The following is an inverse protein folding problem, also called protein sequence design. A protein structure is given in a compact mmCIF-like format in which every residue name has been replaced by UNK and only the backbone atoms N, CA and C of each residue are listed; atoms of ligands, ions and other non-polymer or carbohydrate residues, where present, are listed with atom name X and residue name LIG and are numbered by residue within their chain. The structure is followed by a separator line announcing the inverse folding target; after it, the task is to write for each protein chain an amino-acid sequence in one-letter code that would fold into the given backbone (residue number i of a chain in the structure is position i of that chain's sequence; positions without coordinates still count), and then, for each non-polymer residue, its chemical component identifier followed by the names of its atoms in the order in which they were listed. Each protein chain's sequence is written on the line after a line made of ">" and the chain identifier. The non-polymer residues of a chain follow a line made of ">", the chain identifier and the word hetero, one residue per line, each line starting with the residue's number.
data_IF_809920277369
#
_entry.id   IF_809920277369
#
_cell.length_a   1.000
_cell.length_b   1.000
_cell.length_c   1.000
_cell.angle_alpha   90.00
_cell.angle_beta   90.00
_cell.angle_gamma   90.00
#
_symmetry.space_group_name_H-M   'P 1'
#
loop_
_entity.id
_entity.type
_entity.pdbx_description
1 polymer ?
#
# COMPACT_ATOMS: atom_id res chain seq x y z
N UNK A 1 -27.00 35.82 -18.04
CA UNK A 1 -27.34 34.38 -17.97
C UNK A 1 -26.05 33.67 -18.97
N UNK A 2 -24.82 33.43 -18.27
CA UNK A 2 -23.61 32.34 -18.73
C UNK A 2 -24.40 31.56 -19.47
N UNK A 3 -24.72 30.68 -20.64
CA UNK A 3 -24.88 29.91 -21.38
C UNK A 3 -24.14 28.59 -20.94
N UNK A 4 -24.28 27.70 -20.01
CA UNK A 4 -23.70 26.50 -19.78
C UNK A 4 -23.33 25.88 -21.15
N UNK A 5 -22.34 25.66 -21.30
CA UNK A 5 -21.71 24.85 -22.34
C UNK A 5 -21.85 23.04 -22.69
N UNK A 6 -22.49 23.01 -23.50
CA UNK A 6 -23.19 21.23 -23.98
C UNK A 6 -22.26 19.92 -22.96
N UNK A 7 -21.48 20.58 -23.17
CA UNK A 7 -20.11 19.24 -22.32
C UNK A 7 -20.63 19.06 -20.59
N UNK A 8 -20.56 20.50 -20.15
CA UNK A 8 -21.09 20.57 -19.22
C UNK A 8 -22.40 19.82 -18.51
N UNK A 9 -23.35 20.24 -19.54
CA UNK A 9 -25.15 20.19 -18.85
C UNK A 9 -24.70 18.37 -19.37
N UNK A 10 -24.29 17.92 -19.65
CA UNK A 10 -24.45 16.58 -20.33
C UNK A 10 -23.75 15.55 -19.22
N UNK A 11 -22.33 15.90 -18.90
CA UNK A 11 -21.63 16.31 -17.27
C UNK A 11 -22.94 16.00 -16.43
N UNK A 12 -22.88 16.91 -16.12
CA UNK A 12 -24.13 17.32 -14.99
C UNK A 12 -25.78 15.91 -14.85
N UNK A 13 -26.31 15.97 -16.47
CA UNK A 13 -27.17 15.14 -16.47
C UNK A 13 -26.79 13.69 -15.89
N UNK A 14 -25.43 13.20 -16.49
CA UNK A 14 -25.04 12.08 -16.50
C UNK A 14 -24.52 12.01 -14.74
N UNK A 15 -24.52 12.87 -13.80
CA UNK A 15 -24.18 12.36 -12.57
C UNK A 15 -25.33 12.47 -11.73
N UNK A 16 -26.48 13.50 -12.00
CA UNK A 16 -28.20 13.43 -11.68
C UNK A 16 -28.51 11.77 -12.07
N UNK A 17 -28.33 11.01 -13.21
CA UNK A 17 -28.66 9.92 -14.17
C UNK A 17 -28.16 8.88 -12.43
N UNK A 18 -26.90 9.13 -12.79
CA UNK A 18 -26.20 7.92 -11.37
C UNK A 18 -26.68 8.40 -9.89
N UNK A 19 -26.97 9.89 -9.83
CA UNK A 19 -27.28 10.14 -8.44
C UNK A 19 -28.70 9.34 -8.15
N UNK A 20 -29.74 8.97 -8.91
CA UNK A 20 -30.74 8.51 -8.57
C UNK A 20 -30.51 7.11 -8.97
N UNK A 21 -29.37 6.22 -9.14
CA UNK A 21 -29.84 5.20 -9.38
C UNK A 21 -29.09 4.53 -8.57
N UNK A 22 -29.87 3.30 -7.97
CA UNK A 22 -29.61 2.52 -6.80
C UNK A 22 -27.95 1.66 -6.67
N UNK A 23 -27.13 1.75 -7.84
CA UNK A 23 -26.31 0.92 -7.94
C UNK A 23 -25.06 1.45 -7.82
N UNK A 24 -25.20 3.46 -7.71
CA UNK A 24 -24.20 4.20 -7.41
C UNK A 24 -24.19 4.44 -6.09
N UNK A 25 -22.93 4.25 -4.97
CA UNK A 25 -22.56 5.32 -3.94
C UNK A 25 -22.39 6.86 -4.31
N UNK A 26 -22.97 7.79 -3.73
CA UNK A 26 -22.68 9.17 -4.01
C UNK A 26 -22.32 10.02 -2.93
N UNK A 27 -20.95 10.63 -2.70
CA UNK A 27 -20.63 11.61 -1.54
C UNK A 27 -21.15 13.05 -2.18
N UNK A 28 -21.56 13.66 -1.42
CA UNK A 28 -22.12 15.39 -1.56
C UNK A 28 -20.80 16.51 -1.05
N UNK A 29 -20.52 17.09 -1.48
CA UNK A 29 -19.71 18.06 -0.23
C UNK A 29 -20.43 19.02 -0.04
N UNK A 30 -19.93 19.86 1.25
CA UNK A 30 -21.35 21.02 2.02
C UNK A 30 -21.90 21.27 0.96
N UNK A 31 -21.52 21.81 -0.19
CA UNK A 31 -22.61 22.79 -1.06
C UNK A 31 -23.69 21.82 -1.83
N UNK A 32 -23.36 20.51 -1.34
CA UNK A 32 -25.00 19.54 -2.07
C UNK A 32 -24.35 19.13 -3.51
N UNK A 33 -23.13 19.69 -4.17
CA UNK A 33 -22.78 19.38 -5.36
C UNK A 33 -21.97 17.65 -4.69
N UNK A 34 -22.21 16.63 -5.88
CA UNK A 34 -21.93 15.12 -5.83
C UNK A 34 -20.10 14.77 -6.57
N UNK A 35 -19.49 14.67 -5.40
CA UNK A 35 -17.86 15.13 -5.61
C UNK A 35 -17.08 13.28 -6.10
N UNK A 36 -18.39 12.72 -5.69
CA UNK A 36 -17.22 11.16 -5.92
C UNK A 36 -18.75 10.28 -5.85
N UNK A 37 -18.49 9.39 -7.04
CA UNK A 37 -19.04 8.58 -7.77
C UNK A 37 -18.57 7.44 -7.31
N UNK A 38 -19.15 6.08 -7.14
CA UNK A 38 -18.64 4.54 -6.96
C UNK A 38 -19.80 3.80 -6.97
N UNK A 39 -19.42 2.77 -8.04
CA UNK A 39 -20.22 1.76 -8.07
C UNK A 39 -20.35 1.16 -6.85
N UNK A 40 -21.77 0.60 -6.33
CA UNK A 40 -21.54 -0.18 -4.97
C UNK A 40 -20.75 -1.70 -5.38
N UNK A 41 -20.79 -2.15 -6.01
CA UNK A 41 -20.14 -3.43 -6.53
C UNK A 41 -19.06 -3.34 -6.48
N UNK A 42 -17.89 -2.52 -7.22
CA UNK A 42 -16.43 -2.06 -7.28
C UNK A 42 -16.28 -1.70 -5.42
N UNK A 43 -17.35 -0.75 -4.24
CA UNK A 43 -16.87 -0.51 -3.13
C UNK A 43 -16.90 -1.86 -2.68
N UNK A 44 -17.58 -2.76 -2.94
CA UNK A 44 -17.71 -4.34 -2.04
C UNK A 44 -16.23 -4.87 -2.70
N UNK A 45 -15.91 -5.11 -3.98
CA UNK A 45 -15.00 -5.43 -4.18
C UNK A 45 -13.52 -5.15 -4.01
N UNK A 46 -13.52 -3.32 -3.27
CA UNK A 46 -12.32 -2.66 -2.47
C UNK A 46 -12.68 -3.35 -1.04
N UNK A 47 -13.79 -3.81 -0.47
CA UNK A 47 -13.70 -3.94 0.76
C UNK A 47 -13.22 -5.40 0.81
N UNK A 48 -13.55 -6.46 0.09
CA UNK A 48 -12.84 -7.78 -0.02
C UNK A 48 -11.70 -8.05 -0.73
N UNK A 49 -11.07 -6.85 -1.35
CA UNK A 49 -9.36 -6.54 -1.42
C UNK A 49 -8.44 -6.49 -0.13
N UNK A 50 -9.02 -5.17 0.32
CA UNK A 50 -8.47 -4.99 1.93
C UNK A 50 -8.26 -5.91 2.70
N UNK A 51 -9.95 -6.56 2.90
CA UNK A 51 -9.69 -7.73 3.79
C UNK A 51 -8.86 -8.73 3.42
N UNK A 52 -8.42 -8.98 1.99
CA UNK A 52 -7.67 -10.13 1.26
C UNK A 52 -6.28 -9.93 2.12
N UNK A 53 -6.12 -8.55 1.11
CA UNK A 53 -4.47 -7.90 1.36
C UNK A 53 -3.86 -7.92 3.01
N UNK A 54 -4.86 -6.96 4.08
CA UNK A 54 -4.49 -7.24 5.51
C UNK A 54 -4.60 -9.40 5.82
N UNK A 55 -5.25 -9.79 5.71
CA UNK A 55 -5.19 -11.27 6.34
C UNK A 55 -3.69 -12.08 5.32
N UNK A 56 -3.30 -11.74 4.25
CA UNK A 56 -2.13 -12.00 3.82
C UNK A 56 -0.79 -11.03 4.47
N UNK A 57 -1.11 -9.86 4.53
CA UNK A 57 -0.33 -9.14 5.64
C UNK A 57 0.55 -9.75 6.83
N UNK A 58 -0.77 -10.52 7.35
CA UNK A 58 -0.67 -10.85 8.73
C UNK A 58 0.02 -12.45 8.81
N UNK A 59 -0.07 -13.07 7.15
CA UNK A 59 0.28 -14.34 7.31
C UNK A 59 1.69 -14.19 7.09
N UNK A 60 2.12 -13.33 6.16
CA UNK A 60 3.93 -12.89 5.70
C UNK A 60 4.45 -12.29 7.39
N UNK A 61 3.81 -11.75 7.98
CA UNK A 61 4.29 -11.49 9.47
C UNK A 61 4.63 -12.97 10.38
N UNK A 62 3.89 -13.65 10.47
CA UNK A 62 3.97 -15.26 10.78
C UNK A 62 4.83 -16.18 10.13
N UNK A 63 5.07 -15.94 9.48
CA UNK A 63 5.81 -16.64 8.08
C UNK A 63 7.48 -16.18 8.72
N UNK A 64 7.76 -14.89 8.14
CA UNK A 64 8.90 -14.59 8.93
C UNK A 64 9.41 -14.45 10.41
N UNK A 65 8.08 -14.91 10.68
CA UNK A 65 8.20 -14.91 12.66
C UNK A 65 8.67 -16.47 12.88
N UNK A 66 7.88 -17.13 12.01
CA UNK A 66 8.01 -19.13 12.09
C UNK A 66 9.76 -18.98 11.75
N UNK A 67 10.71 -18.13 10.74
CA UNK A 67 11.79 -18.28 10.43
C UNK A 67 12.83 -17.70 11.73
N UNK A 68 12.12 -17.24 12.53
CA UNK A 68 13.25 -16.89 13.65
C UNK A 68 13.11 -14.97 13.47
N UNK A 69 12.68 -15.01 12.59
CA UNK A 69 12.99 -13.24 12.50
C UNK A 69 12.25 -11.99 13.32
N UNK A 70 12.38 -11.01 14.03
CA UNK A 70 11.64 -10.38 14.59
C UNK A 70 10.96 -9.24 14.00
N UNK A 71 9.74 -9.13 13.57
CA UNK A 71 9.18 -8.52 12.99
C UNK A 71 8.41 -7.09 13.02
N UNK A 72 8.15 -5.74 12.58
CA UNK A 72 7.54 -4.74 13.24
C UNK A 72 6.52 -4.33 11.97
N UNK A 73 5.85 -3.21 12.24
CA UNK A 73 5.27 -2.26 10.83
C UNK A 73 6.39 -1.08 11.21
N UNK A 74 6.70 -0.96 9.67
CA UNK A 74 7.70 -0.05 9.43
C UNK A 74 7.18 1.32 9.77
N UNK A 75 6.93 2.61 10.60
CA UNK A 75 6.10 3.81 10.73
C UNK A 75 7.10 5.13 9.59
N UNK A 76 8.10 4.78 9.25
CA UNK A 76 8.53 5.95 8.38
C UNK A 76 8.19 5.68 6.74
N UNK A 77 8.37 6.81 5.79
CA UNK A 77 8.30 6.93 4.45
C UNK A 77 9.47 7.86 4.33
N UNK A 78 9.23 8.08 2.73
CA UNK A 78 10.38 8.70 2.36
C UNK A 78 9.58 9.65 0.93
N UNK A 79 9.88 10.78 1.30
CA UNK A 79 10.28 12.24 0.60
C UNK A 79 11.39 12.16 -0.60
N UNK A 80 10.20 11.61 -2.08
CA UNK A 80 12.08 10.98 -2.80
C UNK A 80 11.85 12.70 -3.57
N UNK A 81 11.30 13.70 -3.24
CA UNK A 81 11.69 14.61 -4.25
C UNK A 81 13.11 15.52 -3.36
N UNK A 82 12.71 15.18 -1.71
CA UNK A 82 13.60 16.00 -0.49
C UNK A 82 15.05 14.90 -0.39
N UNK A 83 14.84 13.60 -0.55
CA UNK A 83 15.43 12.45 -0.88
C UNK A 83 15.78 12.66 0.99
N UNK A 84 14.79 12.30 1.41
CA UNK A 84 14.84 12.55 3.53
C UNK A 84 13.16 11.48 3.78
N UNK A 85 13.67 10.75 4.81
CA UNK A 85 12.64 10.17 5.85
C UNK A 85 11.86 10.99 6.79
N UNK A 86 10.64 11.08 6.22
CA UNK A 86 9.67 11.71 7.53
C UNK A 86 8.39 10.19 7.94
N UNK A 87 8.38 10.22 9.65
CA UNK A 87 7.10 10.04 10.08
C UNK A 87 6.01 9.11 9.26
N UNK A 88 5.43 8.31 9.42
CA UNK A 88 4.18 8.32 8.70
C UNK A 88 2.78 8.66 9.30
N UNK A 89 2.02 9.61 8.45
CA UNK A 89 1.46 10.21 9.01
C UNK A 89 0.21 9.84 9.54
N UNK A 90 -0.37 10.18 10.83
CA UNK A 90 -0.75 9.57 11.97
C UNK A 90 -2.32 9.52 11.27
N UNK A 91 -2.91 8.30 11.49
CA UNK A 91 -4.61 7.84 11.42
C UNK A 91 -5.30 8.26 12.41
N UNK A 92 -6.81 8.63 12.52
CA UNK A 92 -7.80 8.91 13.36
C UNK A 92 -8.74 7.65 13.25
N UNK A 93 -8.83 6.92 14.54
CA UNK A 93 -9.23 5.78 14.43
C UNK A 93 -10.71 6.50 15.41
N UNK A 94 -11.68 6.08 14.55
CA UNK A 94 -13.27 6.84 14.53
C UNK A 94 -14.13 5.88 15.72
N UNK A 95 -13.63 4.94 15.61
CA UNK A 95 -14.32 3.72 17.37
C UNK A 95 -13.45 4.19 18.39
N UNK A 96 -12.39 4.28 18.83
CA UNK A 96 -11.80 4.39 19.63
C UNK A 96 -11.52 6.09 19.88
N UNK A 97 -11.84 7.16 18.77
CA UNK A 97 -11.59 8.29 18.74
C UNK A 97 -10.41 8.64 19.32
N UNK A 98 -8.92 7.67 18.85
CA UNK A 98 -7.58 8.74 19.14
C UNK A 98 -6.61 8.39 17.88
N UNK A 99 -5.66 9.37 17.76
CA UNK A 99 -5.09 9.10 16.60
C UNK A 99 -3.89 8.25 16.96
N UNK A 100 -3.85 6.81 15.51
CA UNK A 100 -3.16 6.00 15.65
C UNK A 100 -1.79 6.36 14.87
N UNK A 101 -0.65 5.70 14.76
CA UNK A 101 0.29 5.72 14.03
C UNK A 101 0.17 5.22 12.64
N UNK A 102 0.57 6.03 11.39
CA UNK A 102 0.64 5.44 10.46
C UNK A 102 1.19 4.79 9.71
N UNK A 103 0.79 3.60 8.82
CA UNK A 103 1.53 2.66 7.92
C UNK A 103 2.87 3.31 7.26
N UNK A 104 3.79 3.19 7.56
CA UNK A 104 5.04 3.65 6.61
C UNK A 104 5.36 3.08 5.23
N UNK A 105 6.34 3.20 4.53
CA UNK A 105 6.53 1.98 3.44
C UNK A 105 8.20 1.73 3.94
N UNK A 106 8.66 0.79 3.46
CA UNK A 106 7.87 -0.79 3.19
C UNK A 106 7.14 -1.13 4.17
N UNK A 107 5.98 -2.33 4.11
CA UNK A 107 5.20 -2.81 5.07
C UNK A 107 6.17 -3.27 6.53
N UNK A 108 6.73 -3.95 6.74
CA UNK A 108 7.69 -4.13 7.51
C UNK A 108 9.10 -3.90 7.63
N UNK A 109 9.57 -3.48 8.78
CA UNK A 109 11.12 -4.41 8.93
C UNK A 109 10.85 -5.22 9.47
N UNK A 110 11.97 -6.39 9.38
CA UNK A 110 12.55 -7.46 9.82
C UNK A 110 13.91 -8.10 10.40
N UNK A 111 14.20 -8.30 11.55
CA UNK A 111 15.42 -7.98 12.04
C UNK A 111 16.13 -9.97 12.14
N UNK A 112 17.37 -10.00 12.17
CA UNK A 112 17.12 -11.79 12.16
C UNK A 112 18.84 -11.47 12.94
N UNK A 113 19.50 -11.63 14.09
CA UNK A 113 20.44 -12.14 14.52
C UNK A 113 21.24 -13.29 13.57
N UNK A 114 22.61 -12.74 12.86
CA UNK A 114 22.89 -13.77 12.29
C UNK A 114 24.52 -14.77 12.96
N UNK A 115 25.31 -13.64 13.55
CA UNK A 115 26.75 -14.22 14.61
C UNK A 115 27.12 -12.74 14.92
N UNK A 116 27.99 -13.34 15.83
CA UNK A 116 29.08 -12.32 16.42
C UNK A 116 27.94 -10.96 16.52
N UNK A 117 26.95 -10.38 17.08
CA UNK A 117 26.52 -9.00 16.92
C UNK A 117 25.85 -8.66 15.44
N UNK A 118 26.00 -9.56 14.75
CA UNK A 118 25.12 -9.06 13.22
C UNK A 118 23.84 -9.19 12.81
N UNK A 119 23.28 -8.25 12.34
CA UNK A 119 21.95 -8.30 12.37
C UNK A 119 21.44 -8.13 10.67
N UNK A 120 20.60 -9.03 10.16
CA UNK A 120 20.08 -9.14 8.81
C UNK A 120 19.15 -7.70 9.54
N UNK A 121 19.07 -6.64 8.63
CA UNK A 121 17.53 -5.80 8.32
C UNK A 121 16.91 -5.73 7.45
N UNK A 122 16.27 -6.40 7.30
CA UNK A 122 15.38 -6.26 5.57
C UNK A 122 13.93 -5.54 5.63
N UNK A 123 13.77 -4.46 4.63
CA UNK A 123 12.33 -3.80 4.30
C UNK A 123 11.41 -5.10 4.01
N UNK A 124 10.05 -5.31 4.05
CA UNK A 124 9.58 -6.26 3.54
C UNK A 124 7.99 -5.43 3.30
N UNK A 125 8.09 -5.39 2.10
CA UNK A 125 7.21 -4.88 1.25
C UNK A 125 5.86 -5.84 0.84
N UNK A 126 4.70 -5.86 0.94
CA UNK A 126 3.91 -7.04 1.08
C UNK A 126 2.60 -6.38 -0.80
N UNK A 127 2.73 -7.50 -1.78
CA UNK A 127 1.68 -7.84 -2.39
C UNK A 127 1.55 -9.11 -3.07
N UNK A 128 0.19 -9.29 -3.02
CA UNK A 128 -0.60 -10.17 -3.26
C UNK A 128 0.13 -11.22 -4.94
N UNK A 129 0.22 -9.89 -5.83
CA UNK A 129 0.61 -9.80 -7.00
C UNK A 129 2.11 -9.86 -7.15
N UNK A 130 3.13 -9.73 -6.35
CA UNK A 130 4.12 -9.28 -6.26
C UNK A 130 5.20 -8.53 -7.23
N UNK A 131 4.11 -7.11 -7.76
CA UNK A 131 4.18 -6.27 -8.72
C UNK A 131 4.33 -5.34 -7.59
N UNK A 132 5.70 -4.21 -7.77
CA UNK A 132 5.09 -2.62 -6.88
C UNK A 132 5.14 -1.64 -8.23
N UNK A 133 4.35 -0.39 -7.91
CA UNK A 133 4.35 0.80 -8.73
C UNK A 133 5.45 1.19 -9.04
N UNK A 134 5.83 2.04 -9.82
CA UNK A 134 6.96 3.16 -10.01
C UNK A 134 7.75 3.33 -8.83
N UNK A 135 7.03 4.27 -8.14
CA UNK A 135 6.70 5.22 -7.03
C UNK A 135 7.58 4.13 -5.94
N UNK A 136 6.92 3.10 -5.48
CA UNK A 136 7.39 1.72 -4.56
C UNK A 136 9.02 1.62 -5.25
N UNK A 137 9.09 0.83 -6.06
CA UNK A 137 10.43 1.12 -6.98
C UNK A 137 11.09 2.15 -6.49
N UNK A 138 11.15 3.17 -6.65
CA UNK A 138 12.06 4.23 -6.32
C UNK A 138 12.34 4.60 -4.83
N UNK A 139 11.09 4.12 -4.21
CA UNK A 139 11.30 4.11 -2.26
C UNK A 139 12.50 2.82 -1.66
N UNK A 140 11.79 1.68 -2.63
CA UNK A 140 12.45 0.77 -2.38
C UNK A 140 14.27 0.65 -2.52
N UNK A 141 14.26 1.23 -3.83
CA UNK A 141 15.93 1.60 -4.53
C UNK A 141 16.73 3.02 -3.79
N UNK A 142 15.80 4.11 -2.89
CA UNK A 142 16.84 4.95 -2.13
C UNK A 142 16.69 4.14 -0.77
N UNK A 143 16.01 3.23 0.11
CA UNK A 143 16.35 3.16 0.75
C UNK A 143 17.75 1.91 1.05
N UNK A 144 17.78 1.42 -0.13
CA UNK A 144 18.59 0.38 -0.34
C UNK A 144 20.13 1.06 -0.43
N UNK A 145 20.13 2.32 -1.32
CA UNK A 145 21.32 3.73 -1.66
C UNK A 145 21.84 4.39 -0.45
N UNK A 146 21.01 4.04 0.61
CA UNK A 146 21.04 4.73 1.56
C UNK A 146 21.54 4.29 2.68
N UNK A 147 21.87 2.17 2.32
CA UNK A 147 22.35 1.71 3.14
C UNK A 147 21.13 1.28 4.75
N UNK A 148 19.76 1.91 4.38
CA UNK A 148 18.57 1.62 5.73
C UNK A 148 18.12 0.47 5.77
N UNK A 149 18.58 -0.30 4.84
CA UNK A 149 17.89 -1.87 4.83
C UNK A 149 18.95 -3.00 4.32
N UNK A 150 19.89 -3.98 4.29
CA UNK A 150 20.88 -4.95 3.65
C UNK A 150 20.00 -5.34 2.84
N UNK A 151 18.35 -5.60 2.46
CA UNK A 151 17.26 -5.89 1.62
C UNK A 151 16.34 -5.54 1.54
N UNK A 152 15.96 -5.53 0.53
CA UNK A 152 14.48 -5.32 0.30
C UNK A 152 13.36 -6.50 -0.27
N UNK A 153 12.34 -7.51 0.27
CA UNK A 153 11.70 -8.53 0.15
C UNK A 153 10.53 -7.99 -0.21
N UNK A 154 9.87 -8.33 -1.38
CA UNK A 154 8.74 -8.58 -1.81
C UNK A 154 8.02 -9.73 -1.71
N UNK A 155 6.79 -9.94 -0.77
CA UNK A 155 6.37 -11.04 -0.04
C UNK A 155 5.11 -11.09 -1.37
N UNK A 156 4.92 -12.12 -1.93
CA UNK A 156 3.73 -12.48 -2.90
C UNK A 156 2.85 -13.95 -2.08
N UNK A 157 1.84 -13.53 -3.05
CA UNK A 157 0.81 -15.31 -2.92
C UNK A 157 1.29 -15.80 -3.85
N UNK A 158 1.48 -17.11 -3.41
CA UNK A 158 1.70 -18.42 -4.27
C UNK A 158 0.46 -19.44 -4.16
N UNK A 159 -0.38 -19.33 -4.95
CA UNK A 159 -1.47 -21.09 -4.97
C UNK A 159 -0.52 -22.26 -5.00
N UNK A 160 -0.53 -22.92 -3.54
CA UNK A 160 -0.37 -24.65 -3.93
C UNK A 160 -1.38 -24.97 -3.78
N UNK A 161 -2.33 -25.32 -4.81
CA UNK A 161 -3.55 -26.32 -4.85
C UNK A 161 -4.81 -25.28 -3.85
N UNK A 162 -4.95 -25.71 -3.05
CA UNK A 162 -6.23 -24.88 -2.07
C UNK A 162 -5.51 -24.13 -1.26
N UNK A 163 -4.11 -24.35 -1.16
CA UNK A 163 -3.55 -23.31 0.08
C UNK A 163 -2.85 -22.32 -0.44
N UNK A 164 -2.40 -20.86 0.24
CA UNK A 164 -2.10 -19.80 0.11
C UNK A 164 -0.41 -19.98 1.04
N UNK A 165 0.40 -19.74 0.05
CA UNK A 165 1.50 -20.01 0.93
C UNK A 165 2.58 -18.51 0.30
N UNK A 166 3.51 -18.04 1.07
CA UNK A 166 4.24 -17.30 0.83
C UNK A 166 5.54 -17.38 0.79
N UNK A 167 5.80 -16.44 -0.89
CA UNK A 167 6.68 -16.17 -1.16
C UNK A 167 7.68 -15.01 -1.15
N UNK A 168 9.31 -15.07 -1.24
CA UNK A 168 9.48 -12.93 -1.39
C UNK A 168 10.41 -13.68 -2.70
N UNK A 169 10.74 -12.35 -3.30
CA UNK A 169 11.34 -12.20 -4.47
C UNK A 169 12.07 -10.64 -3.82
N UNK A 170 13.65 -11.08 -4.17
CA UNK A 170 14.32 -9.91 -3.70
C UNK A 170 14.29 -8.68 -4.68
N UNK A 171 14.24 -7.38 -4.28
CA UNK A 171 13.86 -6.29 -4.84
C UNK A 171 15.45 -5.98 -5.80
N UNK A 172 16.34 -6.04 -5.38
CA UNK A 172 17.91 -6.32 -5.95
C UNK A 172 17.78 -7.01 -7.40
N UNK A 173 17.47 -8.06 -7.32
CA UNK A 173 17.01 -9.35 -8.27
C UNK A 173 16.30 -8.94 -9.04
N UNK A 174 15.36 -8.62 -8.86
CA UNK A 174 14.31 -8.56 -9.69
C UNK A 174 13.96 -7.15 -10.65
N UNK A 175 14.50 -6.18 -9.67
CA UNK A 175 14.39 -4.71 -10.45
C UNK A 175 16.09 -3.94 -10.44
N UNK A 176 16.62 -4.49 -9.97
CA UNK A 176 17.89 -3.63 -9.65
C UNK A 176 18.85 -3.41 -10.75
N UNK A 177 18.63 -3.94 -12.06
CA UNK A 177 19.18 -3.60 -13.47
C UNK A 177 18.60 -2.18 -13.60
N UNK A 178 17.24 -1.98 -13.20
CA UNK A 178 17.05 -0.68 -13.57
C UNK A 178 17.30 0.49 -12.66
N UNK A 179 17.30 0.12 -11.16
CA UNK A 179 17.46 1.12 -10.28
C UNK A 179 18.23 1.29 -9.45
N UNK A 180 19.17 0.26 -9.39
CA UNK A 180 21.15 0.38 -9.31
C UNK A 180 21.62 0.92 -9.98
N UNK A 181 21.27 1.97 -10.89
CA UNK A 181 22.38 2.24 -11.83
C UNK A 181 22.84 3.72 -10.40
N UNK A 182 24.21 3.41 -10.27
CA UNK A 182 24.58 4.92 -9.74
C UNK A 182 24.78 5.83 -10.75
#
# INVERSE_FOLDING_TARGET
>A
MERIKKENKEKIMEMLRKAGSEEYEISWDDAGIPYKQKKKTEIKRGKKSRAKGAKFELRVRKDLESKGRIVDKWSNNVDLEKEEMFPAKRNYNPFFKVMTIGTGFPDFISIKHIHDGLYSVIGVEVKTNGILSKTEKEKCAWYLKNEIFSEIWIAKAFKNGKKIEVGYDNFSEKYGQKYNKA
#
